data_IF_456294925036
#
_entry.id   IF_456294925036
#
_cell.length_a   1.000
_cell.length_b   1.000
_cell.length_c   1.000
_cell.angle_alpha   90.00
_cell.angle_beta   90.00
_cell.angle_gamma   90.00
#
_symmetry.space_group_name_H-M   'P 1'
#
loop_
_entity.id
_entity.type
_entity.pdbx_description
1 polymer ?
#
# COMPACT_ATOMS: atom_id res chain seq x y z
N UNK A 1 -7.96 -22.41 16.45
CA UNK A 1 -8.08 -21.26 17.48
C UNK A 1 -9.52 -20.96 17.26
N UNK A 2 -9.96 -20.37 18.53
CA UNK A 2 -11.04 -19.75 18.24
C UNK A 2 -11.27 -18.37 18.45
N UNK A 3 -10.75 -17.98 17.49
CA UNK A 3 -10.73 -16.22 16.92
C UNK A 3 -11.53 -16.11 15.69
N UNK A 4 -11.95 -15.37 15.49
CA UNK A 4 -12.52 -14.90 14.10
C UNK A 4 -11.56 -14.41 13.44
N UNK A 5 -11.36 -14.60 12.56
CA UNK A 5 -10.13 -14.19 11.73
C UNK A 5 -10.79 -12.78 11.10
N UNK A 6 -9.69 -11.78 10.78
CA UNK A 6 -10.52 -10.00 10.56
C UNK A 6 -9.64 -9.42 9.71
N UNK A 7 -10.05 -8.74 8.60
CA UNK A 7 -9.12 -8.50 7.56
C UNK A 7 -8.13 -7.29 9.08
N UNK A 8 -7.29 -7.15 8.64
CA UNK A 8 -6.20 -6.75 9.10
C UNK A 8 -5.31 -7.55 10.09
N UNK A 9 -6.13 -8.08 11.03
CA UNK A 9 -5.34 -9.40 11.77
C UNK A 9 -3.79 -9.88 11.02
N UNK A 10 -2.70 -10.01 12.00
CA UNK A 10 -1.39 -10.58 11.78
C UNK A 10 -1.76 -11.74 12.57
N UNK A 11 -0.96 -12.95 11.71
CA UNK A 11 -0.78 -14.07 12.21
C UNK A 11 1.02 -14.65 11.55
N UNK A 12 0.60 -15.55 12.13
CA UNK A 12 2.20 -16.27 11.80
C UNK A 12 1.70 -17.76 10.49
N UNK A 13 2.42 -17.45 9.68
CA UNK A 13 2.22 -18.73 8.34
C UNK A 13 3.27 -19.24 8.00
N UNK A 14 3.30 -20.71 7.66
CA UNK A 14 4.57 -20.80 7.15
C UNK A 14 4.43 -21.64 5.32
N UNK A 15 5.22 -20.79 5.07
CA UNK A 15 5.38 -20.73 3.29
C UNK A 15 5.94 -22.14 3.20
N UNK A 16 6.18 -22.97 3.72
CA UNK A 16 7.45 -23.95 3.24
C UNK A 16 8.29 -23.24 2.44
N UNK A 17 9.25 -24.70 1.58
CA UNK A 17 10.09 -24.31 0.99
C UNK A 17 9.64 -23.70 -0.35
N UNK A 18 9.68 -22.78 -0.99
CA UNK A 18 9.64 -22.44 -2.02
C UNK A 18 11.00 -22.04 -3.02
N UNK A 19 11.31 -22.24 -4.43
CA UNK A 19 12.25 -21.39 -5.47
C UNK A 19 12.03 -20.12 -5.87
N UNK A 20 13.50 -19.85 -5.88
CA UNK A 20 13.51 -18.32 -6.50
C UNK A 20 13.12 -16.73 -5.56
N UNK A 21 12.11 -16.13 -5.88
CA UNK A 21 12.05 -15.10 -5.04
C UNK A 21 10.39 -14.93 -4.00
N UNK A 22 9.72 -15.71 -4.17
CA UNK A 22 8.30 -17.01 -3.45
C UNK A 22 8.87 -16.63 -2.36
N UNK A 23 8.25 -16.42 -1.64
CA UNK A 23 8.03 -16.18 0.04
C UNK A 23 8.20 -18.04 0.43
N UNK A 24 9.03 -17.94 1.17
CA UNK A 24 9.58 -19.16 1.94
C UNK A 24 9.55 -19.13 3.64
N UNK A 25 9.64 -20.63 4.20
CA UNK A 25 9.36 -20.41 5.70
C UNK A 25 8.53 -19.46 6.52
N UNK A 26 8.75 -19.59 7.88
CA UNK A 26 6.93 -19.33 8.85
C UNK A 26 7.52 -17.66 8.95
N UNK A 27 6.44 -17.07 8.66
CA UNK A 27 6.87 -15.26 8.71
C UNK A 27 5.25 -15.35 9.28
N UNK A 28 5.57 -14.20 9.61
CA UNK A 28 4.07 -13.13 9.39
C UNK A 28 3.65 -12.63 8.30
N UNK A 29 2.28 -13.28 8.07
CA UNK A 29 0.99 -12.50 7.46
C UNK A 29 0.23 -11.73 7.46
N UNK A 30 -0.13 -10.56 7.03
CA UNK A 30 -1.00 -9.74 6.67
C UNK A 30 -2.54 -10.13 6.14
N UNK A 31 -4.07 -10.46 7.17
CA UNK A 31 -5.00 -10.72 6.59
C UNK A 31 -5.50 -9.71 5.37
N UNK A 32 -5.51 -9.92 3.90
CA UNK A 32 -6.26 -9.03 3.13
C UNK A 32 -7.73 -8.85 3.21
N UNK A 33 -8.28 -10.33 2.97
CA UNK A 33 -9.63 -10.47 2.81
C UNK A 33 -10.40 -9.74 3.78
N UNK A 34 -11.61 -9.39 3.09
CA UNK A 34 -13.28 -9.16 4.55
C UNK A 34 -13.79 -10.27 4.93
N UNK A 35 -14.19 -9.48 5.26
CA UNK A 35 -14.95 -9.74 7.23
C UNK A 35 -15.72 -10.97 6.93
N UNK A 36 -16.58 -10.61 5.58
CA UNK A 36 -17.51 -11.54 5.33
C UNK A 36 -17.41 -12.78 4.50
N UNK A 37 -16.19 -12.63 3.88
CA UNK A 37 -15.55 -13.78 3.55
C UNK A 37 -14.69 -14.55 4.80
N UNK A 38 -14.27 -13.94 5.73
CA UNK A 38 -13.12 -14.66 6.56
C UNK A 38 -14.43 -14.98 7.72
N UNK A 39 -15.44 -14.64 7.80
CA UNK A 39 -17.04 -15.48 8.52
C UNK A 39 -16.90 -17.22 8.12
N UNK A 40 -17.47 -16.98 6.59
CA UNK A 40 -17.77 -17.95 6.22
C UNK A 40 -17.05 -19.35 5.52
N UNK A 41 -15.66 -18.70 4.72
CA UNK A 41 -14.81 -19.58 3.93
C UNK A 41 -13.77 -20.36 4.76
N UNK A 42 -13.72 -21.01 4.21
CA UNK A 42 -12.44 -22.30 4.96
C UNK A 42 -11.32 -21.57 4.61
N UNK A 43 -11.02 -20.72 4.11
CA UNK A 43 -9.65 -20.00 2.97
C UNK A 43 -9.82 -18.64 3.81
N UNK A 44 -8.27 -18.01 3.39
CA UNK A 44 -8.12 -16.42 3.58
C UNK A 44 -6.97 -16.22 2.61
N UNK A 45 -7.56 -15.25 2.21
CA UNK A 45 -6.58 -14.19 1.53
C UNK A 45 -5.23 -13.68 2.08
N UNK A 46 -4.28 -14.09 2.51
CA UNK A 46 -2.82 -13.36 3.24
C UNK A 46 -1.85 -12.44 2.50
N UNK A 47 -1.33 -11.48 2.51
CA UNK A 47 0.37 -11.49 1.85
C UNK A 47 1.34 -11.45 3.12
N UNK A 48 2.39 -12.12 2.75
CA UNK A 48 3.62 -11.95 3.45
C UNK A 48 4.70 -10.54 4.15
N UNK A 49 4.50 -10.83 4.90
CA UNK A 49 5.66 -9.43 5.84
C UNK A 49 7.17 -9.71 6.05
N UNK A 50 7.24 -9.08 5.67
CA UNK A 50 8.96 -9.16 6.06
C UNK A 50 9.83 -7.50 7.01
N UNK A 51 10.96 -8.09 7.59
CA UNK A 51 11.53 -7.07 8.45
C UNK A 51 13.08 -6.50 7.81
N UNK A 52 13.22 -6.91 6.86
CA UNK A 52 13.69 -6.63 5.61
C UNK A 52 13.41 -5.02 4.69
N UNK A 53 13.28 -4.21 5.23
CA UNK A 53 13.31 -2.80 4.49
C UNK A 53 13.56 -2.59 2.84
N UNK A 54 12.98 -2.65 2.03
CA UNK A 54 13.69 -2.73 0.92
C UNK A 54 12.61 -2.10 -0.14
N UNK A 55 13.00 -1.88 -1.31
CA UNK A 55 12.53 -1.19 -2.34
C UNK A 55 11.61 -0.15 -2.77
N UNK A 56 11.44 0.68 -1.33
CA UNK A 56 10.50 1.12 -1.02
C UNK A 56 9.51 1.89 -2.23
N UNK A 57 10.31 1.98 -3.77
CA UNK A 57 9.93 2.59 -4.43
C UNK A 57 8.36 2.18 -5.21
N UNK A 58 8.70 0.32 -4.71
CA UNK A 58 7.83 -0.35 -5.10
C UNK A 58 6.35 -0.44 -4.79
N UNK A 59 5.03 -0.06 -5.09
CA UNK A 59 4.17 0.21 -4.89
C UNK A 59 3.32 -0.84 -4.02
N UNK A 60 3.86 -2.34 -4.10
CA UNK A 60 3.40 -3.69 -3.71
C UNK A 60 4.46 -3.67 -2.10
N UNK A 61 5.38 -2.53 -1.90
CA UNK A 61 5.78 -2.80 -0.95
C UNK A 61 5.65 -1.61 0.77
N UNK A 62 4.73 -1.80 1.17
CA UNK A 62 4.32 -0.83 2.22
C UNK A 62 4.39 -1.73 3.23
N UNK A 63 5.16 -0.36 4.01
CA UNK A 63 5.77 -0.49 5.76
C UNK A 63 4.68 -0.32 6.77
N UNK A 64 4.45 -1.68 7.78
CA UNK A 64 3.21 -1.19 8.45
C UNK A 64 3.98 -0.61 9.84
N UNK A 65 2.63 -0.13 10.60
CA UNK A 65 2.73 1.19 11.49
C UNK A 65 3.57 0.45 12.74
N UNK A 66 3.92 0.89 13.88
CA UNK A 66 4.90 0.54 14.98
C UNK A 66 3.62 0.06 15.60
N UNK A 67 2.41 -0.33 15.68
CA UNK A 67 1.95 -0.45 16.95
C UNK A 67 1.02 -1.50 16.19
N UNK A 68 1.43 -2.39 15.05
CA UNK A 68 0.48 -3.21 14.55
C UNK A 68 1.02 -4.44 15.13
N UNK A 69 1.38 -4.63 16.24
CA UNK A 69 2.00 -5.67 17.40
C UNK A 69 3.24 -6.65 16.56
N UNK A 70 4.12 -6.03 15.82
CA UNK A 70 5.70 -6.38 15.55
C UNK A 70 6.56 -6.24 16.35
N UNK A 71 7.36 -7.20 16.65
CA UNK A 71 8.34 -6.60 17.51
C UNK A 71 9.50 -5.67 16.64
N UNK A 72 9.41 -5.59 15.46
CA UNK A 72 10.53 -4.78 14.69
C UNK A 72 9.49 -3.99 13.45
N UNK A 73 10.50 -3.08 13.23
CA UNK A 73 9.75 -2.29 11.94
C UNK A 73 9.83 -3.38 10.97
N UNK A 74 8.82 -3.18 9.93
CA UNK A 74 8.11 -4.23 8.99
C UNK A 74 7.57 -3.69 8.12
N UNK A 75 7.24 -4.62 6.89
CA UNK A 75 6.67 -4.20 5.82
C UNK A 75 5.74 -5.11 5.02
N UNK A 76 4.82 -5.23 4.16
CA UNK A 76 3.79 -6.29 3.93
C UNK A 76 4.49 -6.14 2.31
N UNK A 77 4.49 -7.11 1.71
CA UNK A 77 5.34 -7.68 0.45
C UNK A 77 3.49 -8.19 -0.10
N UNK A 78 3.11 -7.03 -1.11
CA UNK A 78 1.75 -7.52 -1.77
C UNK A 78 1.71 -7.95 -3.22
N UNK A 79 3.00 -7.80 -3.47
CA UNK A 79 3.26 -9.33 -4.71
C UNK A 79 3.39 -10.52 -4.23
N UNK A 80 3.16 -10.68 -2.94
CA UNK A 80 3.24 -12.30 -2.26
C UNK A 80 1.89 -12.69 -1.51
N UNK A 81 1.34 -12.69 -2.19
CA UNK A 81 -0.56 -12.56 -2.02
C UNK A 81 -0.95 -14.23 -2.39
N UNK A 82 -1.12 -15.10 -0.93
CA UNK A 82 -2.05 -16.48 -1.06
C UNK A 82 -3.04 -16.73 -0.45
N UNK A 83 -4.07 -17.41 -0.86
CA UNK A 83 -5.03 -18.01 -0.26
C UNK A 83 -4.59 -19.34 0.29
N UNK A 84 -4.84 -19.42 1.52
CA UNK A 84 -4.56 -20.02 2.63
C UNK A 84 -5.67 -20.80 3.42
N UNK A 85 -5.28 -22.25 3.82
CA UNK A 85 -6.78 -22.34 4.94
C UNK A 85 -6.53 -21.70 6.32
N UNK A 86 -7.51 -21.70 6.90
CA UNK A 86 -7.78 -20.87 8.13
C UNK A 86 -6.93 -21.96 9.38
N UNK A 87 -6.71 -22.84 9.36
CA UNK A 87 -6.08 -23.86 9.50
C UNK A 87 -4.90 -23.91 10.24
N UNK A 88 -4.10 -22.84 8.77
CA UNK A 88 -2.78 -23.66 8.45
C UNK A 88 -1.90 -21.92 9.32
N UNK A 89 -2.83 -20.99 9.54
CA UNK A 89 -2.46 -20.14 10.53
C UNK A 89 -2.33 -20.45 11.93
N UNK A 90 -1.22 -20.03 12.18
CA UNK A 90 -0.60 -20.48 13.82
C UNK A 90 -0.92 -18.89 14.54
N UNK A 91 0.39 -18.40 15.42
CA UNK A 91 -0.23 -17.67 16.54
C UNK A 91 -0.92 -16.36 15.86
N UNK A 92 -1.54 -15.61 16.64
CA UNK A 92 -1.61 -13.73 16.09
C UNK A 92 -0.75 -13.51 16.80
N UNK A 93 -0.44 -12.18 16.20
CA UNK A 93 0.60 -10.81 16.40
C UNK A 93 -0.15 -9.59 16.92
N UNK A 94 -1.16 -9.29 15.61
CA UNK A 94 -1.49 -7.82 16.13
C UNK A 94 -2.74 -7.71 14.97
N UNK A 95 -2.69 -6.25 14.98
CA UNK A 95 -3.68 -5.84 13.51
C UNK A 95 -2.88 -4.40 13.03
N UNK A 96 -3.48 -4.22 12.05
CA UNK A 96 -3.08 -3.12 11.44
C UNK A 96 -4.63 -2.37 11.32
N UNK A 97 -4.75 -0.90 12.00
CA UNK A 97 -5.95 -0.56 12.44
C UNK A 97 -5.70 1.46 11.55
N UNK A 98 -4.48 1.43 11.12
CA UNK A 98 -4.17 2.70 10.39
C UNK A 98 -4.82 2.72 9.48
N UNK A 99 -6.16 3.52 9.27
CA UNK A 99 -6.64 3.83 7.60
C UNK A 99 -5.99 4.49 6.98
N UNK A 100 -4.29 5.44 7.28
CA UNK A 100 -3.81 5.29 6.14
C UNK A 100 -2.99 4.82 5.22
N UNK A 101 -2.62 3.66 5.79
CA UNK A 101 -1.92 2.12 5.33
C UNK A 101 -2.52 1.12 4.76
N UNK A 102 -3.56 1.56 4.94
CA UNK A 102 -5.30 0.72 4.50
C UNK A 102 -5.44 1.65 3.27
N UNK A 103 -5.61 2.81 3.57
CA UNK A 103 -5.35 3.44 1.99
C UNK A 103 -4.46 3.30 1.20
N UNK A 104 -3.48 3.02 1.31
CA UNK A 104 -2.00 2.26 0.58
C UNK A 104 -2.30 1.30 -0.01
N UNK A 105 -2.32 0.19 0.90
CA UNK A 105 -2.75 -1.05 0.70
C UNK A 105 -3.69 -1.69 -0.42
N UNK A 106 -4.57 -0.47 -0.02
CA UNK A 106 -5.56 -0.97 -1.19
C UNK A 106 -5.60 -0.50 -2.78
N UNK A 107 -4.74 0.98 -2.38
CA UNK A 107 -4.41 1.55 -4.04
C UNK A 107 -2.80 0.42 -4.30
N UNK A 108 -2.31 -0.14 -3.44
CA UNK A 108 -1.15 -0.79 -3.82
C UNK A 108 -1.55 -1.95 -4.47
N UNK A 109 -2.41 -3.26 -4.11
CA UNK A 109 -3.84 -3.96 -4.75
C UNK A 109 -4.52 -3.68 -5.43
N UNK A 110 -4.62 -2.63 -5.92
CA UNK A 110 -5.40 -2.35 -7.13
C UNK A 110 -4.18 -2.09 -8.25
N UNK A 111 -2.86 -1.69 -7.95
CA UNK A 111 -1.92 -1.79 -8.96
C UNK A 111 -1.55 -3.14 -9.28
N UNK A 112 -1.29 -4.14 -8.35
CA UNK A 112 -0.79 -5.12 -8.33
C UNK A 112 -1.47 -6.08 -9.61
N UNK A 113 -3.12 -5.94 -9.28
CA UNK A 113 -3.69 -6.64 -9.83
C UNK A 113 -4.43 -5.98 -11.30
N UNK A 114 -3.96 -4.86 -11.81
CA UNK A 114 -4.25 -4.04 -12.27
C UNK A 114 -5.29 -3.77 -12.60
N UNK A 115 -6.11 -3.60 -11.40
CA UNK A 115 -7.58 -2.72 -11.52
C UNK A 115 -7.26 -1.68 -11.39
N UNK A 116 -6.24 -0.81 -11.15
CA UNK A 116 -5.89 0.47 -11.36
C UNK A 116 -5.82 1.14 -12.39
N UNK A 117 -7.39 2.24 -12.63
CA UNK A 117 -7.42 2.49 -14.10
C UNK A 117 -7.05 3.94 -13.92
N UNK A 118 -5.84 4.27 -14.74
CA UNK A 118 -5.35 5.25 -15.18
C UNK A 118 -6.51 6.04 -15.87
N UNK A 119 -6.76 7.23 -15.66
CA UNK A 119 -7.38 8.18 -16.43
C UNK A 119 -6.56 8.52 -17.13
N UNK A 120 -6.67 8.70 -18.43
CA UNK A 120 -5.17 9.72 -19.33
C UNK A 120 -6.15 10.89 -19.30
N UNK A 121 -7.29 11.23 -19.31
CA UNK A 121 -8.13 12.58 -19.78
C UNK A 121 -8.24 13.04 -18.20
N UNK A 122 -7.22 12.88 -17.16
CA UNK A 122 -6.96 14.10 -16.18
C UNK A 122 -6.29 15.43 -16.60
N UNK A 123 -7.35 16.37 -17.96
CA UNK A 123 -7.07 17.58 -18.56
C UNK A 123 -7.28 18.39 -16.92
N UNK A 124 -6.21 19.23 -16.68
CA UNK A 124 -5.66 20.01 -15.67
C UNK A 124 -4.48 20.35 -16.08
N UNK A 125 -4.25 21.60 -15.08
CA UNK A 125 -3.05 22.12 -14.54
C UNK A 125 -2.17 21.28 -14.20
N UNK A 126 -0.87 20.78 -15.15
CA UNK A 126 -0.69 19.53 -14.41
C UNK A 126 1.02 20.29 -14.61
N UNK A 127 1.66 20.01 -13.52
CA UNK A 127 2.94 20.28 -12.95
C UNK A 127 3.88 19.57 -12.20
N UNK A 128 4.91 19.26 -12.97
CA UNK A 128 6.27 18.53 -12.45
C UNK A 128 6.54 19.50 -11.50
N UNK A 129 6.67 19.09 -10.08
CA UNK A 129 6.94 19.72 -9.08
C UNK A 129 8.09 19.03 -8.07
N UNK A 130 9.22 19.48 -7.11
CA UNK A 130 9.84 18.79 -6.24
C UNK A 130 8.80 18.90 -5.07
N UNK A 131 9.98 18.28 -4.05
CA UNK A 131 9.12 17.74 -2.66
C UNK A 131 9.36 19.73 -2.09
N UNK A 132 10.41 20.53 -2.37
CA UNK A 132 10.36 21.35 -1.67
C UNK A 132 9.34 22.46 -2.60
N UNK A 133 8.93 22.60 -3.82
CA UNK A 133 7.87 23.50 -4.26
C UNK A 133 6.78 23.00 -4.31
N UNK A 134 6.31 21.91 -4.27
CA UNK A 134 4.71 21.61 -3.66
C UNK A 134 4.28 22.03 -2.35
N UNK A 135 5.56 22.34 -1.68
CA UNK A 135 4.80 22.85 -0.20
C UNK A 135 4.06 24.35 -0.54
N UNK A 136 4.82 25.21 -1.32
CA UNK A 136 3.84 26.27 -1.72
C UNK A 136 2.09 26.07 -2.48
N UNK A 137 2.08 24.80 -2.89
CA UNK A 137 0.88 24.64 -3.15
C UNK A 137 0.46 23.95 -2.29
N UNK A 138 0.36 22.67 -1.61
CA UNK A 138 0.10 22.37 -0.26
C UNK A 138 -0.36 23.89 0.72
N UNK A 139 0.21 24.88 1.18
CA UNK A 139 0.35 25.68 1.55
C UNK A 139 -1.46 26.59 0.98
N UNK A 140 -1.64 26.80 0.27
CA UNK A 140 -2.25 27.67 -0.35
C UNK A 140 -3.74 26.83 -0.62
N UNK A 141 -4.77 27.23 0.20
CA UNK A 141 -6.18 26.66 0.96
C UNK A 141 -6.77 26.86 -0.35
N UNK A 142 -6.92 27.98 -1.41
CA UNK A 142 -7.56 27.75 -2.45
C UNK A 142 -7.09 26.76 -3.80
N UNK A 143 -6.35 25.78 -3.49
CA UNK A 143 -5.88 24.62 -4.71
C UNK A 143 -5.76 23.69 -3.80
N UNK A 144 -6.12 22.87 -4.67
CA UNK A 144 -6.04 21.40 -4.56
C UNK A 144 -4.85 21.12 -5.28
N UNK A 145 -3.57 20.16 -5.07
CA UNK A 145 -3.02 19.58 -5.36
C UNK A 145 -3.07 17.67 -5.39
N UNK A 146 -2.94 17.39 -6.23
CA UNK A 146 -2.89 15.76 -5.77
C UNK A 146 -1.66 14.84 -7.06
N UNK A 147 -1.51 13.98 -6.58
CA UNK A 147 0.03 13.27 -7.46
C UNK A 147 -0.63 13.00 -9.07
N UNK A 148 -0.68 12.99 -9.60
CA UNK A 148 -1.39 12.88 -11.46
C UNK A 148 -1.10 10.78 -11.20
N UNK A 149 0.06 10.26 -11.18
CA UNK A 149 0.53 8.73 -11.08
C UNK A 149 0.96 8.80 -9.86
N UNK A 150 0.41 8.43 -8.57
CA UNK A 150 1.08 8.21 -7.10
C UNK A 150 2.05 6.92 -7.09
N UNK A 151 2.23 5.91 -8.57
CA UNK A 151 2.97 4.43 -8.41
C UNK A 151 4.54 5.31 -9.36
N UNK A 152 4.18 6.57 -9.83
CA UNK A 152 5.04 6.80 -11.28
C UNK A 152 6.56 7.06 -10.43
N UNK A 153 7.72 6.02 -10.72
CA UNK A 153 8.97 6.42 -9.86
C UNK A 153 9.66 7.15 -11.22
N UNK A 154 8.98 7.94 -12.03
CA UNK A 154 9.80 8.53 -13.13
C UNK A 154 9.54 10.18 -12.41
N UNK A 155 10.85 10.81 -12.38
CA UNK A 155 10.91 12.23 -12.07
C UNK A 155 11.32 12.47 -13.25
N UNK A 156 10.55 14.11 -13.63
CA UNK A 156 10.85 15.13 -14.57
C UNK A 156 11.34 16.15 -13.87
N UNK A 157 11.95 17.70 -14.71
CA UNK A 157 12.73 18.68 -14.01
C UNK A 157 11.11 19.15 -13.55
N UNK A 158 11.63 20.02 -12.52
CA UNK A 158 10.38 20.88 -11.55
C UNK A 158 10.43 22.60 -12.47
N UNK A 159 9.16 22.93 -12.81
CA UNK A 159 8.51 23.52 -13.47
C UNK A 159 8.95 25.16 -12.75
N UNK A 160 9.21 25.11 -11.40
CA UNK A 160 9.46 26.16 -10.67
C UNK A 160 11.26 26.36 -10.55
N UNK A 161 11.87 25.14 -10.17
CA UNK A 161 13.36 25.46 -9.98
C UNK A 161 14.46 24.04 -10.74
N UNK A 162 13.76 23.49 -11.64
CA UNK A 162 14.73 22.65 -12.56
C UNK A 162 15.28 21.44 -11.73
N UNK A 163 15.08 21.66 -10.50
CA UNK A 163 15.06 20.32 -9.56
C UNK A 163 14.30 19.23 -10.10
N UNK A 164 14.75 17.89 -9.34
CA UNK A 164 14.16 16.69 -10.28
C UNK A 164 12.68 16.45 -8.91
N UNK A 165 11.88 16.59 -9.64
CA UNK A 165 10.23 16.26 -9.23
C UNK A 165 9.33 15.40 -9.94
N UNK A 166 8.45 15.36 -9.58
CA UNK A 166 7.10 14.57 -9.61
C UNK A 166 5.96 15.15 -10.24
N UNK A 167 4.87 14.41 -11.51
CA UNK A 167 3.95 15.29 -11.66
C UNK A 167 2.61 15.28 -11.08
N UNK A 168 2.05 16.29 -10.96
CA UNK A 168 0.63 16.82 -10.00
C UNK A 168 -0.55 17.48 -10.52
N UNK A 169 -1.39 17.30 -10.88
CA UNK A 169 -2.74 17.44 -11.26
C UNK A 169 -2.82 18.92 -10.28
N UNK A 170 -3.20 20.23 -10.56
CA UNK A 170 -3.25 21.20 -9.62
C UNK A 170 -5.22 21.91 -10.08
N UNK A 171 -5.91 21.81 -9.28
CA UNK A 171 -7.47 22.19 -9.41
C UNK A 171 -7.28 23.94 -8.48
N UNK A 172 -7.97 24.61 -8.75
CA UNK A 172 -8.63 26.04 -8.09
C UNK A 172 -10.01 25.60 -7.74
N UNK A 173 -10.10 25.71 -6.34
CA UNK A 173 -11.61 26.06 -6.01
C UNK A 173 -12.31 26.66 -6.04
N UNK A 174 -11.89 27.76 -7.00
CA UNK A 174 -12.89 28.31 -6.99
C UNK A 174 -13.43 28.34 -8.39
N UNK A 175 -12.77 27.85 -9.20
CA UNK A 175 -13.61 27.29 -10.88
C UNK A 175 -14.23 26.41 -10.73
N UNK A 176 -14.15 25.45 -9.76
CA UNK A 176 -15.06 23.87 -9.75
C UNK A 176 -16.55 24.66 -9.26
N UNK A 177 -17.19 25.58 -9.26
CA UNK A 177 -18.16 26.30 -8.57
C UNK A 177 -19.09 27.37 -9.36
#
# INVERSE_FOLDING_TARGET
>A
MNRTIKRGDIFYYDFGENKGSIQCGRRPVLCLQADDFNRKAPTVIVAAITTVIKKQYMPSHILLPPDAGLPQPSMVLLEQIRAINKTDLEDYLGCVEDETTWRDINKAIKKEFGLWIYKPDRTGDIRCLCPKCLQDYKSNSSLIIKRLDPFSSKKDRCVKCDGLGYDYIVYDKRRAL
#
